data_IF_213094864275
#
_entry.id   IF_213094864275
#
_cell.length_a   1.000
_cell.length_b   1.000
_cell.length_c   1.000
_cell.angle_alpha   90.00
_cell.angle_beta   90.00
_cell.angle_gamma   90.00
#
_symmetry.space_group_name_H-M   'P 1'
#
loop_
_entity.id
_entity.type
_entity.pdbx_description
1 polymer ?
#
# COMPACT_ATOMS: atom_id res chain seq x y z
N UNK A 1 0.71 -24.06 12.57
CA UNK A 1 1.30 -23.02 11.88
C UNK A 1 2.26 -22.38 11.95
N UNK A 2 3.49 -22.06 11.79
CA UNK A 2 4.54 -20.97 12.21
C UNK A 2 3.81 -19.99 12.61
N UNK A 3 4.21 -19.07 13.90
CA UNK A 3 4.06 -18.39 14.56
C UNK A 3 4.96 -17.15 14.26
N UNK A 4 4.46 -15.71 13.73
CA UNK A 4 5.47 -14.70 13.55
C UNK A 4 5.33 -13.90 14.76
N UNK A 5 6.66 -13.13 14.70
CA UNK A 5 6.45 -12.11 15.82
C UNK A 5 6.39 -10.73 15.63
N UNK A 6 6.51 -10.39 14.47
CA UNK A 6 6.56 -8.83 13.54
C UNK A 6 5.69 -8.58 12.49
N UNK A 7 5.07 -7.57 12.56
CA UNK A 7 4.52 -7.17 11.30
C UNK A 7 5.24 -6.24 11.26
N UNK A 8 5.57 -6.23 8.96
CA UNK A 8 6.59 -4.96 8.88
C UNK A 8 5.97 -4.33 7.40
N UNK A 9 6.17 -3.29 7.88
CA UNK A 9 5.42 -2.09 6.85
C UNK A 9 6.78 -1.68 5.42
N UNK A 10 6.89 -2.94 4.89
CA UNK A 10 8.02 -2.61 3.75
C UNK A 10 8.03 -1.23 2.98
N UNK A 11 7.10 -0.74 1.96
CA UNK A 11 6.82 0.22 1.29
C UNK A 11 5.67 -0.01 0.68
N UNK A 12 5.39 1.13 -0.28
CA UNK A 12 4.50 1.29 -1.08
C UNK A 12 4.63 2.43 -2.52
N UNK A 13 4.02 1.77 -3.65
CA UNK A 13 3.87 2.36 -4.91
C UNK A 13 2.64 2.49 -5.34
N UNK A 14 2.81 3.42 -6.87
CA UNK A 14 1.89 4.21 -7.18
C UNK A 14 2.04 4.43 -8.85
N UNK A 15 1.56 3.55 -9.78
CA UNK A 15 1.97 3.94 -10.97
C UNK A 15 0.46 4.25 -11.83
N UNK A 16 0.95 5.93 -11.70
CA UNK A 16 -0.20 6.39 -12.29
C UNK A 16 -1.10 6.06 -13.92
N UNK A 17 -0.14 5.04 -15.15
CA UNK A 17 -0.47 4.78 -16.27
C UNK A 17 -1.58 3.13 -16.21
N UNK A 18 -0.84 2.86 -15.01
CA UNK A 18 -2.23 1.41 -14.66
C UNK A 18 -3.21 1.52 -13.68
N UNK A 19 -3.05 2.82 -13.26
CA UNK A 19 -4.44 2.87 -12.11
C UNK A 19 -3.57 2.25 -10.75
N UNK A 20 -2.35 1.87 -10.34
CA UNK A 20 -2.21 0.47 -9.34
C UNK A 20 -1.56 1.26 -8.49
N UNK A 21 -1.93 0.78 -7.28
CA UNK A 21 -1.54 1.18 -5.93
C UNK A 21 -0.97 -0.35 -4.98
N UNK A 22 0.86 -0.50 -5.07
CA UNK A 22 0.90 -1.54 -4.46
C UNK A 22 1.61 -1.10 -3.12
N UNK A 23 0.90 -1.78 -1.91
CA UNK A 23 1.18 -1.79 -0.49
C UNK A 23 1.87 -3.50 -0.04
N UNK A 24 3.17 -3.45 0.36
CA UNK A 24 4.13 -3.88 0.76
C UNK A 24 4.59 -4.29 1.95
N UNK A 25 4.17 -5.44 2.52
CA UNK A 25 4.11 -5.97 3.66
C UNK A 25 4.57 -7.24 3.88
N UNK A 26 5.53 -7.46 5.10
CA UNK A 26 6.33 -8.92 5.81
C UNK A 26 5.96 -9.52 7.07
N UNK A 27 6.02 -10.71 6.88
CA UNK A 27 6.03 -11.13 8.48
C UNK A 27 7.50 -11.72 9.02
N UNK A 28 8.07 -11.15 9.85
CA UNK A 28 9.52 -11.41 10.18
C UNK A 28 10.17 -11.08 9.22
N UNK A 29 10.37 -10.51 8.54
CA UNK A 29 10.94 -10.34 6.67
C UNK A 29 10.94 -11.80 5.85
N UNK A 30 10.56 -12.47 6.36
CA UNK A 30 10.50 -14.47 6.28
C UNK A 30 9.58 -14.49 5.09
N UNK A 31 8.09 -13.65 5.20
CA UNK A 31 6.72 -13.90 4.16
C UNK A 31 6.83 -12.54 3.40
N UNK A 32 6.59 -12.26 2.63
CA UNK A 32 6.20 -11.74 1.77
C UNK A 32 5.18 -11.32 1.17
N UNK A 33 4.29 -10.16 1.14
CA UNK A 33 2.99 -10.00 0.18
C UNK A 33 3.08 -8.17 -0.10
N UNK A 34 1.83 -8.77 -0.78
CA UNK A 34 1.65 -7.29 -1.50
C UNK A 34 -0.20 -7.05 -1.80
N UNK A 35 -0.68 -6.00 -1.28
CA UNK A 35 -2.24 -5.94 -1.43
C UNK A 35 -2.10 -4.81 -2.60
N UNK A 36 -2.96 -5.10 -3.72
CA UNK A 36 -2.80 -4.42 -5.04
C UNK A 36 -4.16 -3.78 -4.91
N UNK A 37 -4.13 -2.57 -5.06
CA UNK A 37 -5.51 -1.66 -5.01
C UNK A 37 -5.39 -0.96 -6.68
N UNK A 38 -6.37 -1.53 -7.52
CA UNK A 38 -6.24 -0.91 -8.73
C UNK A 38 -7.71 0.44 -8.71
N UNK A 39 -7.05 1.65 -9.18
CA UNK A 39 -8.31 2.17 -9.35
C UNK A 39 -8.36 2.32 -11.12
N UNK A 40 -9.69 2.96 -11.06
CA UNK A 40 -10.60 3.22 -12.37
C UNK A 40 -9.65 4.66 -13.14
N UNK A 41 -9.17 4.54 -13.90
CA UNK A 41 -8.40 5.29 -14.79
C UNK A 41 -8.93 6.47 -15.56
N UNK A 42 -10.04 6.39 -15.66
CA UNK A 42 -11.12 7.23 -16.46
C UNK A 42 -11.12 8.48 -14.97
N UNK A 43 -10.46 9.52 -15.74
CA UNK A 43 -10.73 10.46 -14.76
C UNK A 43 -9.68 10.70 -13.83
N UNK A 44 -8.54 9.46 -13.64
CA UNK A 44 -7.20 9.57 -12.56
C UNK A 44 -6.60 10.74 -13.00
N UNK A 45 -6.51 11.47 -11.97
CA UNK A 45 -5.88 12.89 -12.03
C UNK A 45 -6.27 14.20 -12.99
N UNK A 46 -7.56 14.49 -12.45
CA UNK A 46 -7.58 15.91 -12.51
C UNK A 46 -6.57 17.04 -12.96
N UNK A 47 -6.49 17.44 -13.67
CA UNK A 47 -5.27 18.65 -13.61
C UNK A 47 -4.69 19.13 -11.82
N UNK A 48 -4.15 19.21 -11.56
CA UNK A 48 -3.36 19.89 -10.22
C UNK A 48 -3.75 18.91 -9.22
N UNK A 49 -3.59 17.72 -9.36
CA UNK A 49 -3.03 16.75 -8.09
C UNK A 49 -1.69 17.15 -7.53
N UNK A 50 -1.76 17.78 -5.94
CA UNK A 50 -0.52 17.50 -5.44
C UNK A 50 -0.09 16.34 -5.34
N UNK A 51 1.37 16.51 -5.65
CA UNK A 51 2.07 14.90 -5.59
C UNK A 51 2.77 14.56 -4.03
N UNK A 52 2.96 15.82 -3.27
CA UNK A 52 3.14 15.65 -1.87
C UNK A 52 1.86 15.15 -0.61
N UNK A 53 0.95 15.50 -1.22
CA UNK A 53 -0.91 15.13 -0.94
C UNK A 53 -0.83 13.77 -1.15
N UNK A 54 -0.59 13.46 -2.60
CA UNK A 54 -0.62 12.20 -2.96
C UNK A 54 0.74 10.91 -2.16
N UNK A 55 1.45 11.70 -1.75
CA UNK A 55 2.23 10.37 -1.66
C UNK A 55 1.65 10.04 0.24
N UNK A 56 1.30 11.47 1.05
CA UNK A 56 0.53 11.25 1.93
C UNK A 56 -0.42 10.74 2.16
N UNK A 57 -1.29 10.45 1.25
CA UNK A 57 -2.65 9.84 1.57
C UNK A 57 -2.61 8.25 1.23
N UNK A 58 -1.12 7.94 0.01
CA UNK A 58 -0.70 6.80 0.31
C UNK A 58 0.00 6.07 1.58
N UNK A 59 0.72 6.59 1.71
CA UNK A 59 1.74 6.26 3.28
C UNK A 59 0.43 6.06 3.94
N UNK A 60 -0.67 6.90 4.24
CA UNK A 60 -2.28 6.61 4.75
C UNK A 60 -3.06 5.13 5.06
N UNK A 61 -3.21 4.91 3.77
CA UNK A 61 -3.68 3.81 3.31
C UNK A 61 -3.12 2.75 3.12
N UNK A 62 -1.16 2.91 3.43
CA UNK A 62 -0.49 1.57 3.57
C UNK A 62 -0.48 0.99 4.82
N UNK A 63 -0.50 2.32 5.87
CA UNK A 63 -1.25 1.99 7.75
C UNK A 63 -2.10 1.07 7.39
N UNK A 64 -3.26 2.35 6.84
CA UNK A 64 -4.73 1.10 7.37
C UNK A 64 -4.66 -0.11 6.83
N UNK A 65 -4.54 -0.06 5.29
CA UNK A 65 -3.99 -1.56 4.92
C UNK A 65 -4.09 -2.58 6.16
N UNK A 66 -2.55 -2.45 6.41
CA UNK A 66 -1.63 -3.37 6.94
C UNK A 66 -1.74 -3.42 8.25
N UNK A 67 -2.75 -2.65 9.45
CA UNK A 67 -3.12 -2.88 10.58
C UNK A 67 -4.49 -4.03 10.50
N UNK A 68 -4.95 -4.15 9.12
CA UNK A 68 -5.93 -5.50 9.31
C UNK A 68 -4.91 -6.52 9.67
N UNK A 69 -3.61 -6.91 9.46
CA UNK A 69 -2.93 -7.64 9.16
C UNK A 69 -2.37 -7.99 10.36
N UNK A 70 -1.87 -6.67 11.48
CA UNK A 70 -1.32 -7.00 12.43
C UNK A 70 -2.42 -7.61 13.87
N UNK A 71 -3.32 -8.18 13.31
CA UNK A 71 -4.61 -9.40 14.12
C UNK A 71 -3.90 -10.63 14.49
N UNK A 72 -2.88 -10.94 13.43
CA UNK A 72 -2.67 -12.45 13.61
C UNK A 72 -1.62 -12.77 15.08
#
# INVERSE_FOLDING_TARGET
MKQYETFIFDSYTFDPKEGKIELKYSLDDEMHFTETVTLQRDGLFPSGVDLELLDRALFALHLIGGISYYKT
#
